data_IF_876308240146
#
_entry.id   IF_876308240146
#
_cell.length_a   1.000
_cell.length_b   1.000
_cell.length_c   1.000
_cell.angle_alpha   90.00
_cell.angle_beta   90.00
_cell.angle_gamma   90.00
#
_symmetry.space_group_name_H-M   'P 1'
#
loop_
_entity.id
_entity.type
_entity.pdbx_description
1 polymer ?
#
# COMPACT_ATOMS: atom_id res chain seq x y z
N UNK A 1 49.21 -7.76 11.59
CA UNK A 1 47.63 -8.76 12.40
C UNK A 1 46.45 -7.21 12.32
N UNK A 2 46.78 -6.04 11.66
CA UNK A 2 45.81 -5.17 11.23
C UNK A 2 44.97 -5.15 10.31
N UNK A 3 45.16 -5.87 9.02
CA UNK A 3 44.40 -6.15 8.17
C UNK A 3 43.05 -6.76 8.57
N UNK A 4 42.99 -7.92 9.08
CA UNK A 4 41.98 -8.63 9.30
C UNK A 4 40.69 -8.19 10.55
N UNK A 5 41.78 -7.30 11.49
CA UNK A 5 41.09 -6.87 12.07
C UNK A 5 40.13 -5.41 11.19
N UNK A 6 40.49 -4.71 10.16
CA UNK A 6 39.98 -4.23 9.68
C UNK A 6 38.70 -4.65 8.83
N UNK A 7 39.08 -5.38 7.83
CA UNK A 7 38.12 -6.35 7.73
C UNK A 7 36.88 -6.89 8.43
N UNK A 8 36.87 -7.51 9.62
CA UNK A 8 35.87 -7.95 10.28
C UNK A 8 35.15 -6.90 11.06
N UNK A 9 35.89 -5.60 11.39
CA UNK A 9 35.26 -4.24 12.00
C UNK A 9 33.83 -3.94 10.28
N UNK A 10 35.17 -3.97 9.43
CA UNK A 10 33.73 -3.50 8.31
C UNK A 10 33.01 -4.38 8.03
N UNK A 11 32.72 -5.90 8.23
CA UNK A 11 32.15 -6.49 7.99
C UNK A 11 30.82 -6.37 9.04
N UNK A 12 31.37 -6.15 10.15
CA UNK A 12 30.11 -5.90 11.28
C UNK A 12 29.52 -4.78 10.88
N UNK A 13 30.16 -3.55 10.42
CA UNK A 13 29.46 -2.17 10.15
C UNK A 13 28.44 -2.57 8.60
N UNK A 14 28.71 -3.09 8.16
CA UNK A 14 27.79 -3.64 6.97
C UNK A 14 27.00 -4.64 7.58
N UNK A 15 26.86 -5.24 8.51
CA UNK A 15 25.93 -6.23 8.71
C UNK A 15 24.98 -5.80 9.64
N UNK A 16 25.30 -4.44 10.21
CA UNK A 16 24.44 -3.83 11.38
C UNK A 16 23.42 -3.00 10.22
N UNK A 17 24.24 -1.95 9.26
CA UNK A 17 23.53 -1.30 8.30
C UNK A 17 21.82 -2.56 7.88
N UNK A 18 22.67 -3.60 7.66
CA UNK A 18 21.35 -4.18 6.91
C UNK A 18 20.27 -4.66 8.00
N UNK A 19 20.26 -5.12 9.59
CA UNK A 19 19.69 -4.96 10.66
C UNK A 19 19.15 -4.15 11.45
N UNK A 20 19.24 -2.58 10.81
CA UNK A 20 18.89 -1.58 11.47
C UNK A 20 18.09 -0.67 10.55
N UNK A 21 18.04 -1.27 9.60
CA UNK A 21 16.92 -0.93 8.18
C UNK A 21 15.55 -1.41 8.40
N UNK A 22 15.06 -0.62 8.86
CA UNK A 22 13.24 -1.43 8.30
C UNK A 22 13.68 -1.17 7.04
N UNK A 23 12.95 -2.66 6.53
CA UNK A 23 13.26 -3.41 5.33
C UNK A 23 12.48 -2.56 4.40
N UNK A 24 13.15 -2.72 3.07
CA UNK A 24 12.53 -2.29 1.93
C UNK A 24 11.97 -0.97 1.64
N UNK A 25 12.59 -0.23 1.35
CA UNK A 25 12.23 1.54 1.20
C UNK A 25 11.31 1.30 -0.40
N UNK A 26 9.88 1.21 0.35
CA UNK A 26 9.23 1.46 -0.59
C UNK A 26 8.46 2.38 -1.77
N UNK A 27 9.21 1.91 -2.85
CA UNK A 27 9.16 3.35 -3.56
C UNK A 27 8.00 4.04 -3.66
N UNK A 28 6.67 3.79 -2.80
CA UNK A 28 5.36 4.27 -3.61
C UNK A 28 5.41 5.17 -1.94
N UNK A 29 4.98 6.23 -1.95
CA UNK A 29 4.52 7.51 -1.40
C UNK A 29 3.70 7.15 -1.05
N UNK A 30 2.90 6.69 -0.14
CA UNK A 30 1.70 6.39 1.00
C UNK A 30 1.61 4.68 1.31
N UNK A 31 1.48 5.10 2.92
CA UNK A 31 1.04 5.08 4.46
C UNK A 31 0.38 3.77 3.81
N UNK A 32 0.08 2.49 2.81
CA UNK A 32 -1.11 1.91 3.18
C UNK A 32 0.49 0.75 4.43
N UNK A 33 -0.83 0.43 5.18
CA UNK A 33 0.20 -0.68 6.29
C UNK A 33 0.38 -2.17 5.57
N UNK A 34 1.79 -2.58 5.86
CA UNK A 34 1.77 -4.21 5.37
C UNK A 34 1.05 -5.05 5.41
N UNK A 35 -0.19 -5.22 6.28
CA UNK A 35 -1.20 -5.90 5.89
C UNK A 35 -2.37 -5.59 4.73
N UNK A 36 -2.54 -4.85 4.25
CA UNK A 36 -3.77 -4.33 3.06
C UNK A 36 -2.99 -4.49 2.18
N UNK A 37 -4.00 -6.04 1.45
CA UNK A 37 -3.18 -6.59 0.16
C UNK A 37 -4.17 -6.63 -1.07
N UNK A 38 -5.48 -5.63 -0.50
CA UNK A 38 -6.37 -6.05 -1.41
C UNK A 38 -7.49 -4.46 -0.81
N UNK A 39 -8.37 -4.64 -1.66
CA UNK A 39 -9.35 -3.35 -1.48
C UNK A 39 -10.73 -3.71 -1.60
N UNK A 40 -11.76 -3.57 -1.38
CA UNK A 40 -13.15 -3.25 -1.63
C UNK A 40 -13.97 -1.80 -1.82
N UNK A 41 -14.41 -1.76 -2.74
CA UNK A 41 -15.20 0.12 -2.62
C UNK A 41 -16.63 -0.44 -2.53
N UNK A 42 -17.35 -0.26 -1.48
CA UNK A 42 -18.95 -0.26 -1.41
C UNK A 42 -19.47 0.98 -2.29
N UNK A 43 -20.66 0.81 -2.89
CA UNK A 43 -21.78 1.55 -3.50
C UNK A 43 -21.78 2.89 -2.65
N UNK A 44 -21.37 4.21 -3.04
CA UNK A 44 -21.49 5.37 -2.81
C UNK A 44 -22.98 5.42 -2.99
N UNK A 45 -23.52 5.64 -1.06
CA UNK A 45 -25.34 6.83 -1.85
C UNK A 45 -25.04 7.97 -2.07
N UNK A 46 -26.09 8.06 -2.99
CA UNK A 46 -26.21 9.49 -3.50
C UNK A 46 -27.26 10.00 -2.61
N UNK A 47 -27.02 10.97 -1.84
CA UNK A 47 -27.99 11.81 -0.55
C UNK A 47 -28.59 13.50 -1.73
N UNK A 48 -28.11 13.77 -3.06
CA UNK A 48 -28.29 14.60 -3.87
C UNK A 48 -29.39 14.18 -4.80
N UNK A 49 -30.31 14.82 -5.62
CA UNK A 49 -31.16 15.15 -6.46
C UNK A 49 -30.84 14.64 -7.45
N UNK A 50 -29.70 14.34 -7.88
CA UNK A 50 -28.95 14.33 -9.10
C UNK A 50 -28.77 13.09 -9.35
N UNK A 51 -29.65 12.10 -10.51
CA UNK A 51 -29.83 11.21 -10.63
C UNK A 51 -27.96 10.41 -11.06
N UNK A 52 -28.32 9.33 -10.50
CA UNK A 52 -26.85 8.58 -10.95
C UNK A 52 -25.89 9.07 -10.12
N UNK A 53 -25.59 10.10 -9.91
CA UNK A 53 -23.84 10.38 -9.39
C UNK A 53 -23.23 9.93 -8.30
N UNK A 54 -24.06 8.93 -7.51
CA UNK A 54 -23.29 8.12 -6.42
C UNK A 54 -22.51 6.85 -7.23
N UNK A 55 -23.33 6.06 -8.90
CA UNK A 55 -22.74 5.28 -9.29
C UNK A 55 -21.77 5.66 -10.20
N UNK A 56 -21.74 7.07 -10.74
CA UNK A 56 -20.76 7.71 -11.39
C UNK A 56 -19.24 7.66 -10.48
N UNK A 57 -19.81 8.71 -9.57
CA UNK A 57 -18.79 8.57 -8.59
C UNK A 57 -18.01 7.12 -7.94
N UNK A 58 -18.64 6.38 -7.51
CA UNK A 58 -17.89 4.77 -7.27
C UNK A 58 -17.33 4.09 -8.56
N UNK A 59 -18.14 4.22 -9.67
CA UNK A 59 -17.11 3.79 -11.24
C UNK A 59 -15.82 4.64 -11.18
N UNK A 60 -15.93 6.17 -11.14
CA UNK A 60 -15.18 6.85 -11.26
C UNK A 60 -13.76 6.71 -10.03
N UNK A 61 -13.94 6.07 -8.83
CA UNK A 61 -13.23 5.88 -7.59
C UNK A 61 -12.49 4.78 -8.32
N UNK A 62 -13.40 3.66 -8.59
CA UNK A 62 -12.71 2.52 -9.07
C UNK A 62 -12.12 2.13 -10.47
N UNK A 63 -12.35 2.75 -11.08
CA UNK A 63 -11.20 3.38 -12.64
C UNK A 63 -10.39 3.90 -12.16
N UNK A 64 -9.74 5.17 -11.30
CA UNK A 64 -8.87 5.47 -10.75
C UNK A 64 -7.61 3.78 -9.88
N UNK A 65 -8.17 3.34 -9.14
CA UNK A 65 -8.01 2.46 -8.27
C UNK A 65 -7.18 1.55 -9.46
N UNK A 66 -7.46 1.30 -10.40
CA UNK A 66 -7.33 0.48 -11.23
C UNK A 66 -6.24 0.46 -12.55
N UNK A 67 -6.22 1.89 -12.37
CA UNK A 67 -5.53 2.87 -13.47
C UNK A 67 -3.93 2.99 -13.27
N UNK A 68 -3.93 3.43 -11.54
CA UNK A 68 -2.61 3.50 -10.76
C UNK A 68 -2.21 2.39 -10.48
N UNK A 69 -2.92 1.50 -10.19
CA UNK A 69 -2.89 -0.39 -10.31
C UNK A 69 -1.99 -0.40 -8.40
N UNK A 70 -2.97 0.63 -7.80
CA UNK A 70 -2.78 0.58 -6.29
C UNK A 70 -2.77 -0.51 -5.44
N UNK A 71 -3.87 -0.86 -5.63
CA UNK A 71 -3.99 -2.22 -5.27
C UNK A 71 -5.25 -3.02 -5.70
N UNK A 72 -4.78 -4.74 -5.76
CA UNK A 72 -6.09 -5.54 -6.48
C UNK A 72 -7.25 -5.39 -5.71
N UNK A 73 -8.79 -5.51 -6.21
CA UNK A 73 -9.87 -5.53 -6.36
C UNK A 73 -10.69 -6.54 -5.99
N UNK A 74 -11.13 -6.81 -4.31
CA UNK A 74 -11.25 -7.99 -4.11
C UNK A 74 -13.29 -7.46 -3.75
N UNK A 75 -13.86 -8.76 -3.74
CA UNK A 75 -15.33 -8.91 -3.07
C UNK A 75 -14.84 -7.90 -1.74
N UNK A 76 -16.27 -7.23 -1.11
CA UNK A 76 -16.34 -6.72 0.42
C UNK A 76 -15.67 -7.57 1.35
N UNK A 77 -16.45 -9.48 1.14
CA UNK A 77 -16.07 -10.24 2.39
C UNK A 77 -14.48 -11.13 2.15
N UNK A 78 -13.79 -10.52 1.11
CA UNK A 78 -12.73 -11.55 0.73
C UNK A 78 -11.64 -10.21 0.63
N UNK A 79 -11.96 -8.84 1.08
CA UNK A 79 -10.48 -7.67 0.97
C UNK A 79 -10.18 -7.57 2.46
N UNK A 80 -8.94 -7.24 2.31
CA UNK A 80 -8.65 -6.85 3.81
C UNK A 80 -8.67 -5.97 4.17
N UNK A 81 -9.21 -4.61 2.84
CA UNK A 81 -10.21 -3.53 3.33
C UNK A 81 -10.93 -3.11 2.97
N UNK A 82 -12.13 -2.41 3.60
CA UNK A 82 -13.24 -1.89 2.92
C UNK A 82 -13.47 -0.46 2.79
N UNK A 83 -13.46 0.06 1.36
CA UNK A 83 -13.84 2.15 1.84
C UNK A 83 -15.01 1.89 1.40
N UNK A 84 -15.87 2.58 2.57
CA UNK A 84 -16.96 3.67 2.95
C UNK A 84 -17.33 4.74 2.82
N UNK A 85 -18.01 5.21 2.11
CA UNK A 85 -18.00 6.31 1.60
C UNK A 85 -19.54 7.16 2.34
#
# INVERSE_FOLDING_TARGET
MTFKARYTVFLFVLAHLFFTGCGIYSVRPGTIPPGIKSIAVEDVVNETAEFGLGQELTTALLSRILSENILPLAEPRAAHSVIRT
#
